data_IF_115879677554
#
_entry.id   IF_115879677554
#
_cell.length_a   1.000
_cell.length_b   1.000
_cell.length_c   1.000
_cell.angle_alpha   90.00
_cell.angle_beta   90.00
_cell.angle_gamma   90.00
#
_symmetry.space_group_name_H-M   'P 1'
#
loop_
_entity.id
_entity.type
_entity.pdbx_description
1 polymer ?
#
# COMPACT_ATOMS: atom_id res chain seq x y z
N UNK A 1 -3.11 9.40 13.90
CA UNK A 1 -2.36 9.20 12.72
C UNK A 1 -3.11 8.90 11.87
N UNK A 2 -2.47 8.99 10.34
CA UNK A 2 -3.01 9.21 9.28
C UNK A 2 -2.09 7.93 8.31
N UNK A 3 -2.45 7.05 7.43
CA UNK A 3 -2.34 5.93 6.84
C UNK A 3 -2.66 6.25 5.37
N UNK A 4 -1.55 5.91 4.81
CA UNK A 4 -1.75 6.12 3.07
C UNK A 4 -1.55 4.62 2.92
N UNK A 5 -2.68 3.57 2.86
CA UNK A 5 -2.72 2.65 1.93
C UNK A 5 -2.60 2.27 0.69
N UNK A 6 -1.00 1.43 0.16
CA UNK A 6 -1.14 1.17 -1.28
C UNK A 6 -1.27 -0.14 -1.58
N UNK A 7 -1.58 -0.52 -2.53
CA UNK A 7 -2.01 -1.88 -3.23
C UNK A 7 -1.72 -1.96 -4.87
N UNK A 8 -1.42 -2.82 -6.05
CA UNK A 8 -1.77 -2.90 -7.03
C UNK A 8 -3.62 -2.90 -7.56
N UNK A 9 -3.58 -2.22 -8.34
CA UNK A 9 -4.98 -2.03 -8.99
C UNK A 9 -4.89 -2.92 -10.21
N UNK A 10 -4.44 -1.51 -11.44
CA UNK A 10 -4.58 -2.09 -12.78
C UNK A 10 -3.11 -2.69 -12.89
N UNK A 11 -2.47 -3.03 -12.30
CA UNK A 11 -1.26 -3.94 -12.10
C UNK A 11 -1.42 -5.35 -11.84
N UNK A 12 -2.76 -5.58 -11.50
CA UNK A 12 -2.97 -6.95 -11.21
C UNK A 12 -3.65 -6.70 -9.51
N UNK A 13 -4.73 -7.56 -9.51
CA UNK A 13 -5.86 -7.45 -8.23
C UNK A 13 -5.72 -9.07 -7.12
N UNK A 14 -4.33 -9.48 -7.85
CA UNK A 14 -4.40 -11.15 -6.80
C UNK A 14 -4.43 -11.18 -5.72
N UNK A 15 -4.08 -10.48 -4.93
CA UNK A 15 -4.40 -9.82 -3.26
C UNK A 15 -5.61 -8.90 -2.63
N UNK A 16 -6.04 -9.08 -3.56
CA UNK A 16 -7.27 -8.02 -3.76
C UNK A 16 -7.83 -7.90 -2.01
N UNK A 17 -8.51 -9.52 -1.84
CA UNK A 17 -8.89 -9.74 -0.15
C UNK A 17 -8.09 -9.38 0.81
N UNK A 18 -6.60 -9.64 0.36
CA UNK A 18 -5.71 -9.26 1.32
C UNK A 18 -5.68 -7.95 1.47
N UNK A 19 -5.86 -7.46 0.77
CA UNK A 19 -5.70 -5.57 0.79
C UNK A 19 -7.48 -5.35 1.66
N UNK A 20 -8.28 -5.53 1.09
CA UNK A 20 -9.52 -5.82 2.51
C UNK A 20 -9.45 -5.94 4.21
N UNK A 21 -8.63 -7.65 4.21
CA UNK A 21 -8.26 -7.33 5.56
C UNK A 21 -7.06 -6.59 6.04
N UNK A 22 -6.26 -5.95 5.45
CA UNK A 22 -5.58 -5.12 5.97
C UNK A 22 -5.61 -3.79 6.25
N UNK A 23 -6.88 -3.59 5.07
CA UNK A 23 -7.28 -2.51 5.52
C UNK A 23 -8.35 -2.22 6.53
N UNK A 24 -9.11 -3.28 6.72
CA UNK A 24 -10.11 -3.30 8.21
C UNK A 24 -9.54 -3.36 9.45
N UNK A 25 -7.85 -3.73 9.13
CA UNK A 25 -7.21 -4.35 10.33
C UNK A 25 -6.99 -2.56 11.05
N UNK A 26 -5.94 -1.80 9.70
CA UNK A 26 -5.47 -0.86 9.92
C UNK A 26 -6.56 0.46 10.21
N UNK A 27 -8.14 0.16 9.65
CA UNK A 27 -9.19 1.41 10.00
C UNK A 27 -9.39 1.22 11.71
N UNK A 28 -8.75 0.08 12.43
CA UNK A 28 -9.11 0.00 13.25
C UNK A 28 -8.07 0.94 14.51
N UNK A 29 -6.21 1.49 14.23
CA UNK A 29 -5.69 1.81 14.59
C UNK A 29 -5.00 3.33 13.93
N UNK A 30 -5.57 3.49 12.95
CA UNK A 30 -5.29 4.85 12.36
C UNK A 30 -6.42 5.84 10.98
N UNK A 31 -6.27 6.83 10.72
CA UNK A 31 -7.76 7.08 10.01
C UNK A 31 -6.73 6.97 7.98
N UNK A 32 -7.68 6.04 7.51
CA UNK A 32 -7.09 5.03 6.49
C UNK A 32 -7.57 6.08 5.24
N UNK A 33 -6.40 6.88 4.61
CA UNK A 33 -7.06 7.90 3.54
C UNK A 33 -7.65 7.55 2.03
N UNK A 34 -7.22 5.90 1.90
CA UNK A 34 -7.47 5.32 0.75
C UNK A 34 -8.60 3.91 0.66
N UNK A 35 -9.40 4.13 1.55
CA UNK A 35 -10.33 3.63 2.38
C UNK A 35 -11.26 2.56 1.29
N UNK A 36 -11.12 3.02 -0.11
CA UNK A 36 -11.66 2.67 -1.14
C UNK A 36 -11.35 0.91 -1.65
N UNK A 37 -9.76 1.01 -1.56
CA UNK A 37 -8.94 -0.27 -1.66
C UNK A 37 -9.08 -1.41 -0.65
N UNK A 38 -9.98 -2.64 -1.94
CA UNK A 38 -10.26 -3.81 -1.28
C UNK A 38 -11.37 -4.05 -0.97
N UNK A 39 -12.16 -2.78 -1.10
CA UNK A 39 -14.07 -2.36 -1.21
C UNK A 39 -14.91 -3.25 -1.74
N UNK A 40 -13.96 -4.03 -3.02
CA UNK A 40 -14.97 -4.51 -4.21
C UNK A 40 -15.15 -3.70 -5.08
N UNK A 41 -15.37 -2.27 -4.47
CA UNK A 41 -15.93 -0.77 -5.43
C UNK A 41 -15.05 -0.50 -6.62
N UNK A 42 -13.70 -0.68 -6.85
CA UNK A 42 -12.60 -1.19 -7.21
C UNK A 42 -12.53 -1.82 -8.19
N UNK A 43 -12.71 -1.91 -9.43
CA UNK A 43 -12.17 -3.02 -10.95
C UNK A 43 -11.18 -3.01 -10.98
N UNK A 44 -10.64 -3.88 -12.17
CA UNK A 44 -8.70 -4.38 -12.37
C UNK A 44 -8.77 -2.27 -13.73
N UNK A 45 -9.96 -2.15 -14.24
CA UNK A 45 -9.53 -1.00 -14.26
C UNK A 45 -9.34 0.67 -13.76
N UNK A 46 -9.08 -0.11 -12.49
CA UNK A 46 -9.16 1.42 -11.47
C UNK A 46 -9.99 2.02 -11.26
N UNK A 47 -10.44 3.41 -10.59
CA UNK A 47 -11.20 4.07 -10.29
C UNK A 47 -11.58 4.88 -11.49
N UNK A 48 -13.11 5.41 -11.38
CA UNK A 48 -13.57 5.94 -12.84
C UNK A 48 -14.25 7.14 -12.46
N UNK A 49 -13.12 8.03 -12.30
CA UNK A 49 -12.68 9.24 -11.61
C UNK A 49 -11.48 10.10 -12.94
N UNK A 50 -11.73 11.42 -13.15
CA UNK A 50 -10.93 12.12 -14.28
C UNK A 50 -9.69 11.74 -13.59
N UNK A 51 -8.75 11.46 -14.41
CA UNK A 51 -7.16 11.08 -14.22
C UNK A 51 -6.69 12.44 -13.20
N UNK A 52 -6.32 13.69 -13.70
CA UNK A 52 -5.88 14.37 -12.78
C UNK A 52 -6.46 14.52 -12.17
N UNK A 53 -7.77 14.37 -11.37
CA UNK A 53 -8.46 14.57 -9.83
C UNK A 53 -7.76 13.48 -9.17
N UNK A 54 -7.13 12.30 -9.85
CA UNK A 54 -6.81 11.06 -8.92
C UNK A 54 -5.63 11.37 -8.51
N UNK A 55 -4.62 12.04 -9.89
CA UNK A 55 -3.13 12.30 -9.34
C UNK A 55 -3.09 13.48 -8.01
N UNK A 56 -3.46 14.22 -8.26
CA UNK A 56 -3.79 15.38 -7.42
C UNK A 56 -4.37 14.92 -6.10
N UNK A 57 -5.26 14.38 -6.11
CA UNK A 57 -6.05 13.39 -4.61
C UNK A 57 -4.55 12.49 -4.02
N UNK A 58 -4.35 11.86 -4.75
CA UNK A 58 -3.55 10.83 -4.20
C UNK A 58 -2.22 11.45 -3.61
N UNK A 59 -1.21 12.25 -4.39
CA UNK A 59 -0.47 12.46 -4.02
C UNK A 59 -0.40 13.96 -2.72
N UNK A 60 -1.99 14.38 -2.68
CA UNK A 60 -1.70 15.09 -1.82
C UNK A 60 -1.96 14.53 -0.47
N UNK A 61 -2.95 13.26 -0.59
CA UNK A 61 -3.11 12.18 0.85
C UNK A 61 -1.94 11.96 1.21
N UNK A 62 -0.44 11.38 -0.27
CA UNK A 62 0.91 10.58 0.60
C UNK A 62 1.47 12.16 1.18
N UNK A 63 1.21 13.22 0.98
CA UNK A 63 1.88 14.02 1.30
C UNK A 63 1.41 14.52 3.05
N UNK A 64 0.19 14.11 3.13
CA UNK A 64 -0.47 14.64 4.32
C UNK A 64 -0.66 13.00 5.86
N UNK A 65 -0.04 11.96 5.20
CA UNK A 65 -0.18 10.88 5.80
C UNK A 65 1.10 11.10 6.51
N UNK A 66 0.90 10.43 8.00
CA UNK A 66 2.16 10.13 8.90
C UNK A 66 2.69 8.88 8.33
N UNK A 67 2.40 7.80 7.37
CA UNK A 67 2.97 6.59 7.31
C UNK A 67 2.28 5.94 6.20
N UNK A 68 3.10 5.87 5.06
CA UNK A 68 2.65 4.54 3.98
C UNK A 68 2.56 3.61 3.89
N UNK A 69 2.04 2.81 3.83
CA UNK A 69 1.67 1.01 3.86
C UNK A 69 1.51 0.86 2.34
N UNK A 70 2.41 0.23 1.77
CA UNK A 70 2.06 -0.84 0.34
C UNK A 70 2.25 -1.83 0.54
N UNK A 71 1.15 -2.59 -0.02
CA UNK A 71 1.40 -4.33 -0.68
C UNK A 71 2.07 -3.88 -1.59
N UNK A 72 2.98 -4.81 -2.27
CA UNK A 72 4.23 -5.03 -3.02
C UNK A 72 4.49 -6.21 -3.66
N UNK A 73 3.63 -7.24 -3.28
CA UNK A 73 3.52 -8.27 -4.01
C UNK A 73 2.96 -8.41 -5.44
N UNK A 74 2.20 -7.72 -5.89
CA UNK A 74 1.74 -7.81 -7.42
C UNK A 74 2.66 -6.44 -7.86
N UNK A 75 3.70 -6.06 -8.87
CA UNK A 75 4.25 -5.03 -9.23
C UNK A 75 3.22 -4.50 -9.88
N UNK A 76 3.16 -2.87 -9.42
CA UNK A 76 2.48 -1.97 -10.17
C UNK A 76 3.08 -0.76 -9.54
N UNK A 77 2.96 0.43 -11.56
CA UNK A 77 3.43 1.55 -11.50
C UNK A 77 2.79 2.74 -11.02
N UNK A 78 1.29 2.04 -10.13
CA UNK A 78 1.35 3.54 -9.77
C UNK A 78 2.09 3.49 -7.86
N UNK A 79 1.98 2.03 -7.24
CA UNK A 79 2.30 1.93 -6.20
C UNK A 79 4.00 2.17 -6.23
N UNK A 80 4.58 1.82 -7.26
CA UNK A 80 6.25 2.35 -7.26
C UNK A 80 6.23 4.22 -7.65
N UNK A 81 5.34 4.26 -8.23
CA UNK A 81 5.40 5.93 -8.15
C UNK A 81 5.10 6.56 -6.39
N UNK A 82 4.10 6.13 -5.82
CA UNK A 82 3.62 6.61 -4.84
C UNK A 82 4.29 6.29 -3.48
N UNK A 83 5.35 5.33 -3.70
CA UNK A 83 6.78 4.71 -2.90
C UNK A 83 7.67 5.62 -2.93
N UNK A 84 8.16 6.43 -4.40
CA UNK A 84 9.24 7.32 -4.61
C UNK A 84 8.30 8.39 -4.60
N UNK A 85 7.85 8.70 -4.32
CA UNK A 85 7.00 10.32 -3.92
C UNK A 85 7.18 10.42 -2.28
N UNK A 86 6.28 9.41 -1.34
CA UNK A 86 6.46 9.25 -0.03
C UNK A 86 7.80 9.37 0.34
N UNK A 87 8.90 9.01 -0.18
CA UNK A 87 9.98 8.82 -0.03
C UNK A 87 11.12 10.41 -0.16
N UNK A 88 10.67 11.26 -1.35
CA UNK A 88 10.50 12.45 -1.53
C UNK A 88 10.66 13.28 -0.88
N UNK A 89 9.52 13.49 0.11
CA UNK A 89 8.73 14.56 0.60
C UNK A 89 8.74 13.95 2.25
N UNK A 90 9.79 12.51 2.55
CA UNK A 90 9.93 12.18 4.07
C UNK A 90 8.91 11.32 5.03
N UNK A 91 7.64 10.77 3.87
CA UNK A 91 6.97 10.28 4.32
C UNK A 91 7.34 8.56 5.20
N UNK A 92 7.04 8.34 6.31
CA UNK A 92 7.90 6.85 6.67
C UNK A 92 6.88 5.98 5.70
N UNK A 93 8.32 4.77 5.25
CA UNK A 93 7.19 3.74 4.36
C UNK A 93 7.80 2.28 4.76
N UNK A 94 6.45 1.87 4.67
CA UNK A 94 6.59 0.04 4.88
C UNK A 94 6.22 -0.70 4.06
N UNK A 95 6.58 -1.53 3.49
CA UNK A 95 6.24 -2.55 2.38
C UNK A 95 5.86 -3.74 2.87
N UNK A 96 4.94 -4.65 2.20
CA UNK A 96 4.46 -5.75 2.94
C UNK A 96 4.46 -6.89 1.36
N UNK A 97 5.53 -7.96 1.45
CA UNK A 97 5.18 -8.49 0.37
C UNK A 97 4.87 -9.88 1.10
N UNK A 98 4.12 -10.58 0.22
CA UNK A 98 3.71 -12.00 0.73
C UNK A 98 5.04 -13.10 0.09
N UNK A 99 5.73 -13.93 1.30
CA UNK A 99 6.22 -14.83 0.08
C UNK A 99 6.10 -15.81 -0.87
N UNK A 100 5.04 -16.32 -1.10
CA UNK A 100 3.88 -16.68 -1.63
C UNK A 100 3.84 -16.36 -3.15
N UNK A 101 4.07 -14.79 -3.77
CA UNK A 101 3.62 -13.73 -4.68
C UNK A 101 4.72 -14.77 -5.56
N UNK A 102 4.17 -14.89 -6.57
CA UNK A 102 4.74 -15.73 -7.84
C UNK A 102 5.60 -14.77 -8.68
N UNK A 103 5.55 -13.42 -8.33
CA UNK A 103 6.39 -12.18 -9.07
C UNK A 103 7.39 -12.06 -7.87
N UNK A 104 8.41 -11.90 -8.34
CA UNK A 104 9.73 -11.27 -7.89
C UNK A 104 9.98 -10.07 -7.13
N UNK A 105 9.97 -9.45 -5.88
CA UNK A 105 9.94 -8.46 -6.02
C UNK A 105 11.31 -7.53 -6.34
N UNK A 106 10.88 -6.15 -6.69
CA UNK A 106 11.17 -5.25 -7.58
C UNK A 106 13.10 -5.13 -6.90
N UNK A 107 13.77 -4.77 -7.43
CA UNK A 107 15.26 -4.69 -6.33
C UNK A 107 15.20 -3.51 -6.12
N UNK A 108 14.34 -2.47 -6.84
CA UNK A 108 14.33 -1.56 -6.07
C UNK A 108 14.26 -0.72 -4.49
N UNK A 109 12.74 -1.85 -4.71
CA UNK A 109 12.15 -2.05 -3.09
C UNK A 109 12.71 -2.44 -2.27
N UNK A 110 13.43 -3.82 -2.83
CA UNK A 110 14.57 -4.97 -1.27
C UNK A 110 15.42 -3.63 -1.30
N UNK A 111 16.52 -3.19 -2.40
CA UNK A 111 17.46 -2.04 -2.32
C UNK A 111 17.49 -0.77 -1.03
N UNK A 112 16.31 -0.80 -1.05
CA UNK A 112 16.23 0.90 -0.23
C UNK A 112 15.48 0.82 0.50
N UNK A 113 16.89 1.60 1.53
CA UNK A 113 17.08 1.62 3.42
C UNK A 113 16.07 2.26 3.99
N UNK A 114 15.44 3.25 2.91
CA UNK A 114 14.51 3.86 3.78
C UNK A 114 13.20 3.24 4.00
N UNK A 115 13.12 2.49 3.51
CA UNK A 115 11.34 1.62 3.33
C UNK A 115 11.67 0.19 4.58
N UNK A 116 10.76 -0.09 5.31
CA UNK A 116 10.95 -1.20 6.29
C UNK A 116 10.52 -2.28 5.27
N UNK A 117 10.89 -3.06 5.37
CA UNK A 117 10.42 -4.53 4.26
C UNK A 117 9.93 -5.82 5.36
N UNK A 118 7.92 -5.98 5.51
CA UNK A 118 7.81 -7.07 6.08
C UNK A 118 7.77 -8.01 4.90
N UNK A 119 8.07 -9.58 4.98
CA UNK A 119 7.87 -10.24 4.49
C UNK A 119 6.92 -10.71 5.09
N UNK A 120 5.31 -11.88 4.81
CA UNK A 120 4.85 -12.63 5.71
C UNK A 120 4.24 -13.57 4.60
N UNK A 121 3.60 -14.69 5.33
CA UNK A 121 2.88 -15.50 4.40
C UNK A 121 1.50 -15.73 4.61
N UNK A 122 1.25 -15.24 5.78
CA UNK A 122 -0.15 -15.16 6.40
C UNK A 122 -0.68 -13.93 6.44
N UNK A 123 -1.64 -13.67 6.24
CA UNK A 123 -2.63 -12.09 7.01
C UNK A 123 -2.73 -12.24 8.36
N UNK A 124 -2.64 -12.63 9.15
CA UNK A 124 -2.21 -12.94 10.41
C UNK A 124 -0.89 -12.28 10.82
N UNK A 125 0.28 -13.03 9.74
CA UNK A 125 1.37 -12.35 10.24
C UNK A 125 2.09 -11.06 9.92
N UNK A 126 1.07 -10.89 8.52
CA UNK A 126 1.39 -9.35 8.23
C UNK A 126 0.58 -8.49 9.39
N UNK A 127 -0.48 -8.70 9.91
CA UNK A 127 -1.08 -7.35 10.67
C UNK A 127 -0.23 -7.96 12.23
N UNK A 128 -0.01 -8.63 12.70
CA UNK A 128 1.38 -9.07 13.27
C UNK A 128 1.93 -8.21 13.34
N UNK A 129 3.04 -8.21 12.10
CA UNK A 129 3.86 -7.13 12.30
C UNK A 129 3.80 -5.57 12.44
N UNK A 130 2.89 -5.37 11.89
CA UNK A 130 1.98 -4.08 11.37
C UNK A 130 1.64 -3.41 12.72
N UNK A 131 1.25 -4.38 13.81
CA UNK A 131 1.12 -3.68 15.06
C UNK A 131 2.45 -3.17 15.65
N UNK A 132 3.18 -3.75 15.09
CA UNK A 132 4.52 -3.26 16.12
C UNK A 132 4.75 -1.84 15.41
N UNK A 133 4.70 -1.50 14.18
CA UNK A 133 4.80 -0.57 13.30
C UNK A 133 3.72 0.63 14.48
N UNK A 134 2.68 0.24 14.40
CA UNK A 134 1.67 0.77 14.46
C UNK A 134 1.45 1.49 16.12
N UNK A 135 1.99 0.72 16.86
CA UNK A 135 2.27 1.04 18.61
C UNK A 135 2.70 2.12 18.68
#
# INVERSE_FOLDING_TARGET
MKVYFAGSITGGMEFAKQYEQLNDFLKTKAIVLTEHLGSGKISDQGEQLEADYIFKRDTDWIKESDLLIAEVSTPSLGVGYEIALAEQVGTPIVCLYNKKSLKRLSGMIRGNKKITLIYYETIEEAIQELKKVLA
#
